data_IF_569381069867
#
_entry.id   IF_569381069867
#
_cell.length_a   1.000
_cell.length_b   1.000
_cell.length_c   1.000
_cell.angle_alpha   90.00
_cell.angle_beta   90.00
_cell.angle_gamma   90.00
#
_symmetry.space_group_name_H-M   'P 1'
#
loop_
_entity.id
_entity.type
_entity.pdbx_description
1 polymer ?
#
# COMPACT_ATOMS: atom_id res chain seq x y z
N UNK A 1 2.03 16.05 1.69
CA UNK A 1 1.64 14.51 2.73
C UNK A 1 3.08 13.67 2.64
N UNK A 2 3.86 13.24 1.89
CA UNK A 2 5.33 12.89 1.95
C UNK A 2 6.41 13.58 3.45
N UNK A 3 6.13 15.05 3.25
CA UNK A 3 6.94 15.58 4.49
C UNK A 3 6.60 15.30 5.82
N UNK A 4 5.08 15.19 5.89
CA UNK A 4 4.75 15.04 7.27
C UNK A 4 5.22 13.52 7.65
N UNK A 5 5.18 12.53 6.62
CA UNK A 5 5.42 10.83 6.92
C UNK A 5 6.98 10.89 6.97
N UNK A 6 7.71 11.64 6.25
CA UNK A 6 9.64 11.64 6.63
C UNK A 6 9.75 11.95 7.71
N UNK A 7 9.16 12.75 8.95
CA UNK A 7 9.58 13.24 10.21
C UNK A 7 8.39 12.16 10.95
N UNK A 8 7.96 11.79 10.84
CA UNK A 8 6.79 11.24 11.88
C UNK A 8 7.82 10.25 12.56
N UNK A 9 7.56 9.58 14.04
CA UNK A 9 8.27 8.76 14.70
C UNK A 9 7.80 7.69 15.03
N UNK A 10 8.14 6.45 15.27
CA UNK A 10 8.15 5.34 14.82
C UNK A 10 6.96 4.80 15.84
N UNK A 11 6.38 5.81 16.92
CA UNK A 11 5.10 5.60 17.69
C UNK A 11 4.06 5.76 17.15
N UNK A 12 4.26 6.84 16.27
CA UNK A 12 2.99 7.64 15.63
C UNK A 12 2.33 7.07 14.68
N UNK A 13 3.80 6.40 13.70
CA UNK A 13 3.72 5.46 12.79
C UNK A 13 3.07 4.02 13.08
N UNK A 14 3.17 2.87 14.35
CA UNK A 14 2.76 2.01 14.82
C UNK A 14 1.10 2.31 15.19
N UNK A 15 1.26 3.38 16.19
CA UNK A 15 -0.12 3.61 16.33
C UNK A 15 -1.03 3.65 15.26
N UNK A 16 -0.90 4.11 14.37
CA UNK A 16 -1.65 4.37 12.70
C UNK A 16 -1.71 2.85 12.43
N UNK A 17 -0.80 2.04 12.37
CA UNK A 17 -1.22 0.86 12.23
C UNK A 17 -1.67 0.01 12.95
N UNK A 18 -1.90 -0.02 14.04
CA UNK A 18 -2.96 -0.45 14.81
C UNK A 18 -4.24 -0.04 14.55
N UNK A 19 -4.73 1.34 14.66
CA UNK A 19 -5.48 1.71 14.18
C UNK A 19 -6.19 1.12 12.91
N UNK A 20 -5.50 0.94 11.98
CA UNK A 20 -6.23 0.01 10.57
C UNK A 20 -5.80 -1.34 11.05
N UNK A 21 -5.41 -1.98 11.85
CA UNK A 21 -5.64 -3.54 11.88
C UNK A 21 -6.57 -3.52 12.64
N UNK A 22 -6.81 -2.62 13.69
CA UNK A 22 -8.50 -2.74 13.92
C UNK A 22 -9.52 -2.14 13.19
N UNK A 23 -9.02 -1.56 12.57
CA UNK A 23 -10.38 -1.07 11.36
C UNK A 23 -10.83 -1.89 10.41
N UNK A 24 -9.46 -2.62 9.83
CA UNK A 24 -10.53 -3.81 9.10
C UNK A 24 -11.05 -4.95 9.55
N UNK A 25 -10.69 -5.04 11.30
CA UNK A 25 -11.25 -6.19 11.78
C UNK A 25 -13.48 -5.40 12.07
N UNK A 26 -13.40 -4.58 12.37
CA UNK A 26 -14.01 -3.57 12.66
C UNK A 26 -15.32 -3.61 11.95
N UNK A 27 -14.77 -3.38 10.33
CA UNK A 27 -15.20 -3.48 9.34
C UNK A 27 -15.01 -4.68 7.86
N UNK A 28 -15.07 -5.79 8.73
CA UNK A 28 -14.95 -7.25 7.97
C UNK A 28 -16.23 -7.03 7.10
N UNK A 29 -17.25 -7.30 7.90
CA UNK A 29 -18.21 -7.32 7.10
C UNK A 29 -19.10 -6.45 5.69
N UNK A 30 -18.22 -5.15 5.67
CA UNK A 30 -18.10 -3.99 4.60
C UNK A 30 -17.16 -4.58 3.45
N UNK A 31 -15.86 -5.17 4.29
CA UNK A 31 -14.89 -5.70 2.88
C UNK A 31 -15.72 -6.80 2.24
N UNK A 32 -16.43 -7.89 2.98
CA UNK A 32 -16.75 -8.87 2.28
C UNK A 32 -18.25 -8.90 1.64
N UNK A 33 -18.98 -7.41 1.80
CA UNK A 33 -20.17 -7.37 1.40
C UNK A 33 -19.16 -6.62 -0.10
N UNK A 34 -18.20 -5.92 -0.38
CA UNK A 34 -17.30 -5.23 -1.71
C UNK A 34 -16.81 -6.51 -2.46
N UNK A 35 -16.39 -7.68 -1.31
CA UNK A 35 -15.98 -8.94 -2.49
C UNK A 35 -16.84 -9.44 -2.90
N UNK A 36 -18.37 -9.65 -2.46
CA UNK A 36 -19.10 -10.61 -3.05
C UNK A 36 -19.40 -9.46 -4.76
N UNK A 37 -19.11 -8.24 -4.90
CA UNK A 37 -19.34 -8.04 -5.73
C UNK A 37 -18.46 -7.89 -7.13
N UNK A 38 -17.32 -7.82 -6.46
CA UNK A 38 -16.01 -8.58 -7.20
C UNK A 38 -16.33 -10.14 -7.72
N UNK A 39 -16.58 -10.85 -6.72
CA UNK A 39 -16.50 -12.06 -7.23
C UNK A 39 -17.88 -12.47 -8.21
N UNK A 40 -18.85 -11.77 -7.77
CA UNK A 40 -19.88 -11.94 -9.02
C UNK A 40 -19.95 -11.91 -10.30
N UNK A 41 -19.02 -10.55 -10.12
CA UNK A 41 -18.34 -9.96 -12.13
C UNK A 41 -17.34 -10.76 -12.44
N UNK A 42 -16.28 -11.59 -11.17
CA UNK A 42 -15.53 -12.38 -11.96
C UNK A 42 -16.31 -13.92 -12.35
N UNK A 43 -17.57 -14.19 -11.94
CA UNK A 43 -18.30 -15.53 -12.33
C UNK A 43 -18.63 -14.80 -13.67
N UNK A 44 -19.73 -14.37 -13.74
CA UNK A 44 -19.89 -13.44 -14.65
C UNK A 44 -19.11 -13.40 -15.97
N UNK A 45 -17.95 -13.21 -15.88
CA UNK A 45 -16.91 -12.66 -17.19
C UNK A 45 -16.13 -13.91 -17.27
N UNK A 46 -16.35 -15.21 -16.61
CA UNK A 46 -15.34 -16.52 -16.73
C UNK A 46 -14.58 -16.99 -16.16
N UNK A 47 -14.18 -15.74 -14.83
CA UNK A 47 -12.88 -15.79 -14.42
C UNK A 47 -12.86 -17.35 -14.00
N UNK A 48 -11.06 -18.12 -14.03
CA UNK A 48 -10.86 -19.35 -13.66
C UNK A 48 -10.91 -19.61 -11.98
N UNK A 49 -11.23 -20.50 -11.55
CA UNK A 49 -11.67 -20.72 -10.13
C UNK A 49 -10.56 -20.39 -8.97
N UNK A 50 -9.53 -20.73 -9.62
CA UNK A 50 -8.34 -20.45 -8.67
C UNK A 50 -7.41 -18.78 -8.91
N UNK A 51 -8.50 -18.18 -10.37
CA UNK A 51 -8.27 -16.57 -9.93
C UNK A 51 -9.59 -16.50 -9.11
N UNK A 52 -9.99 -16.65 -8.75
CA UNK A 52 -11.49 -16.36 -8.01
C UNK A 52 -10.88 -16.60 -6.43
N UNK A 53 -10.51 -17.61 -6.03
CA UNK A 53 -9.62 -17.90 -4.79
C UNK A 53 -8.95 -16.90 -4.55
N UNK A 54 -8.14 -16.17 -5.73
CA UNK A 54 -7.28 -15.50 -5.37
C UNK A 54 -7.76 -14.24 -4.92
N UNK A 55 -9.19 -13.91 -5.50
CA UNK A 55 -9.94 -12.42 -5.32
C UNK A 55 -10.55 -12.32 -3.84
N UNK A 56 -10.52 -13.84 -3.73
CA UNK A 56 -11.82 -13.90 -2.47
C UNK A 56 -11.44 -13.50 -0.80
N UNK A 57 -12.29 -13.04 -0.47
CA UNK A 57 -11.70 -12.33 1.06
C UNK A 57 -12.92 -13.07 1.83
N UNK A 58 -12.57 -13.62 3.36
CA UNK A 58 -13.58 -13.82 4.12
C UNK A 58 -12.94 -13.85 5.34
N UNK A 59 -13.92 -13.78 6.32
CA UNK A 59 -13.29 -13.07 7.86
C UNK A 59 -12.16 -13.78 8.01
N UNK A 60 -11.58 -14.83 7.58
CA UNK A 60 -10.05 -15.86 8.23
C UNK A 60 -9.27 -14.72 7.39
N UNK A 61 -9.24 -14.35 6.24
CA UNK A 61 -8.32 -13.84 5.42
C UNK A 61 -8.48 -12.23 5.61
N UNK A 62 -9.54 -11.65 6.26
CA UNK A 62 -9.45 -10.22 7.14
C UNK A 62 -8.52 -10.23 7.65
N UNK A 63 -8.95 -11.23 8.87
CA UNK A 63 -7.99 -11.51 9.86
C UNK A 63 -6.46 -11.89 10.12
N UNK A 64 -6.34 -12.64 9.12
CA UNK A 64 -5.02 -12.92 8.38
C UNK A 64 -4.02 -11.41 8.25
N UNK A 65 -4.95 -10.68 7.32
CA UNK A 65 -4.34 -8.84 6.94
C UNK A 65 -4.42 -8.32 8.11
N UNK A 66 -4.80 -8.60 9.20
CA UNK A 66 -4.84 -7.88 10.27
C UNK A 66 -3.62 -7.99 11.13
N UNK A 67 -3.27 -9.38 11.45
CA UNK A 67 -2.60 -10.10 11.38
C UNK A 67 -0.94 -9.95 10.97
N UNK A 68 -0.89 -9.52 10.09
CA UNK A 68 0.29 -9.25 9.34
C UNK A 68 0.27 -7.53 9.05
N UNK A 69 -0.49 -6.83 9.66
CA UNK A 69 -0.16 -5.58 9.94
C UNK A 69 0.84 -5.05 11.42
N UNK A 70 -0.09 -6.87 12.36
CA UNK A 70 0.41 -6.27 13.47
C UNK A 70 1.76 -7.22 13.84
N UNK A 71 2.12 -7.65 13.03
CA UNK A 71 3.60 -8.59 13.13
C UNK A 71 4.43 -7.05 12.61
N UNK A 72 4.47 -6.21 11.57
CA UNK A 72 4.84 -5.70 10.86
C UNK A 72 5.12 -4.08 12.31
N UNK A 73 4.45 -4.29 12.68
CA UNK A 73 4.21 -2.86 14.25
C UNK A 73 5.61 -3.61 14.65
N UNK A 74 5.77 -4.76 15.20
CA UNK A 74 6.57 -6.04 16.16
C UNK A 74 8.20 -5.50 15.53
N UNK A 75 7.97 -5.25 14.08
CA UNK A 75 9.63 -5.09 13.03
C UNK A 75 10.16 -3.20 13.27
N UNK A 76 11.53 -3.30 13.70
CA UNK A 76 12.18 -2.54 13.78
C UNK A 76 11.43 -1.32 12.27
N UNK A 77 11.64 0.03 12.80
CA UNK A 77 11.61 1.04 12.16
C UNK A 77 12.93 1.12 11.66
N UNK A 78 12.86 0.97 9.73
CA UNK A 78 14.22 1.14 9.51
C UNK A 78 14.64 2.61 9.41
N UNK A 79 13.57 3.57 9.40
CA UNK A 79 14.04 4.87 9.35
C UNK A 79 15.02 5.68 10.10
N UNK A 80 16.08 6.41 9.85
CA UNK A 80 16.66 7.09 10.82
C UNK A 80 18.01 5.94 11.28
N UNK A 81 18.22 4.61 10.79
CA UNK A 81 19.27 3.54 11.09
C UNK A 81 20.34 4.40 10.36
N UNK A 82 21.85 4.05 11.19
CA UNK A 82 22.67 4.50 10.15
C UNK A 82 23.90 3.08 10.11
N UNK A 83 23.51 2.71 8.99
CA UNK A 83 24.17 2.03 7.86
C UNK A 83 25.84 1.92 8.17
N UNK A 84 26.73 2.90 8.29
CA UNK A 84 27.84 3.28 8.22
C UNK A 84 28.11 4.70 8.42
N UNK A 85 29.29 4.88 9.33
CA UNK A 85 30.24 6.53 9.14
C UNK A 85 31.39 6.29 9.38
N UNK A 86 32.22 7.69 9.11
CA UNK A 86 33.59 7.83 8.94
C UNK A 86 33.88 9.19 9.49
N UNK A 87 35.38 8.99 10.06
CA UNK A 87 35.63 10.58 10.35
C UNK A 87 37.02 10.58 9.14
N UNK A 88 36.44 11.78 8.36
CA UNK A 88 37.74 12.44 7.49
C UNK A 88 38.91 13.12 8.06
N UNK A 89 40.34 13.01 7.77
CA UNK A 89 41.51 13.43 8.04
C UNK A 89 40.95 15.09 8.66
N UNK A 90 40.26 15.91 8.14
CA UNK A 90 40.07 16.79 8.94
C UNK A 90 39.23 17.24 9.82
N UNK A 91 38.76 16.13 9.86
CA UNK A 91 37.55 15.93 11.30
C UNK A 91 36.17 15.87 11.05
N UNK A 92 35.70 16.02 9.55
CA UNK A 92 34.33 16.03 9.30
C UNK A 92 34.05 14.27 9.19
N UNK A 93 32.84 14.00 10.14
CA UNK A 93 31.71 13.19 10.00
C UNK A 93 30.83 13.04 8.94
N UNK A 94 30.85 12.29 8.29
CA UNK A 94 29.95 11.63 7.01
C UNK A 94 29.22 10.48 8.08
N UNK A 95 28.08 10.55 7.84
CA UNK A 95 27.08 9.46 8.33
C UNK A 95 25.99 8.96 7.09
N UNK A 96 25.77 7.63 6.89
CA UNK A 96 25.09 7.12 6.20
C UNK A 96 24.31 6.57 6.57
N UNK A 97 22.98 7.20 6.65
CA UNK A 97 21.62 6.98 7.48
C UNK A 97 19.98 6.55 6.11
N UNK A 98 19.16 5.61 7.14
CA UNK A 98 18.01 5.36 5.79
C UNK A 98 17.04 6.49 5.87
N UNK A 99 16.88 7.02 4.82
CA UNK A 99 15.49 7.97 4.66
C UNK A 99 14.12 7.31 3.75
N UNK A 100 13.02 7.90 3.85
CA UNK A 100 11.60 7.43 3.50
C UNK A 100 12.16 8.17 1.58
N UNK A 101 11.68 6.98 0.79
CA UNK A 101 11.80 7.05 -0.67
C UNK A 101 11.08 8.57 -1.01
N UNK A 102 9.40 8.62 -0.70
CA UNK A 102 8.70 9.94 -0.75
C UNK A 102 7.18 9.61 -0.66
N UNK A 103 7.07 9.59 -2.72
CA UNK A 103 5.71 8.77 -2.69
C UNK A 103 5.82 7.41 -3.33
N UNK A 104 5.00 6.63 -3.05
CA UNK A 104 5.58 5.36 -4.00
C UNK A 104 4.20 5.13 -4.71
N UNK A 105 4.20 5.20 -6.39
CA UNK A 105 3.06 4.38 -6.77
C UNK A 105 3.09 3.02 -6.78
N UNK A 106 1.76 2.21 -6.61
CA UNK A 106 1.95 0.64 -6.67
C UNK A 106 0.94 0.07 -7.43
N UNK A 107 1.20 -0.64 -8.75
CA UNK A 107 0.50 -1.16 -9.73
C UNK A 107 -0.07 -2.40 -9.21
N UNK A 108 -0.82 -2.95 -8.78
CA UNK A 108 -0.72 -4.51 -8.96
C UNK A 108 -2.32 -5.11 -9.46
N UNK A 109 -2.20 -6.44 -9.52
CA UNK A 109 -3.99 -6.74 -10.30
C UNK A 109 -4.91 -7.67 -9.01
N UNK A 110 -4.77 -8.66 -9.42
CA UNK A 110 -6.34 -9.53 -8.68
C UNK A 110 -5.81 -9.78 -7.45
N UNK A 111 -5.26 -9.15 -6.15
CA UNK A 111 -5.25 -9.71 -4.86
C UNK A 111 -5.97 -8.17 -4.13
N UNK A 112 -6.74 -8.40 -2.94
CA UNK A 112 -7.51 -7.17 -3.06
C UNK A 112 -6.39 -7.31 -1.30
N UNK A 113 -5.94 -8.38 -0.82
CA UNK A 113 -4.63 -8.34 0.38
C UNK A 113 -3.76 -6.97 0.03
N UNK A 114 -2.85 -7.12 -1.02
CA UNK A 114 -2.22 -6.17 -1.41
C UNK A 114 -2.70 -4.59 -1.13
N UNK A 115 -3.51 -3.97 -1.50
CA UNK A 115 -4.08 -3.13 -0.80
C UNK A 115 -3.62 -2.81 0.43
N UNK A 116 -3.65 -3.29 1.67
CA UNK A 116 -3.07 -3.42 2.67
C UNK A 116 -2.08 -3.36 2.55
N UNK A 117 -1.37 -4.58 2.15
CA UNK A 117 0.27 -5.26 2.41
C UNK A 117 0.83 -4.02 2.07
N UNK A 118 0.71 -2.74 0.28
CA UNK A 118 1.29 -2.03 0.02
C UNK A 118 1.33 -0.82 0.86
N UNK A 119 -0.07 -0.34 1.81
CA UNK A 119 -0.25 1.04 2.34
C UNK A 119 0.35 0.47 3.93
N UNK A 120 0.65 -0.53 4.45
CA UNK A 120 1.06 -0.77 5.36
C UNK A 120 2.60 -0.67 5.72
N UNK A 121 2.87 -0.97 4.90
CA UNK A 121 4.45 -1.23 4.26
C UNK A 121 5.03 0.48 4.04
N UNK A 122 4.45 0.71 3.23
CA UNK A 122 4.68 2.00 2.75
C UNK A 122 4.42 2.96 4.53
N UNK A 123 3.46 3.04 5.11
CA UNK A 123 3.47 4.00 6.09
C UNK A 123 4.53 3.48 7.03
N UNK A 124 4.93 2.17 7.87
CA UNK A 124 6.03 1.86 7.82
C UNK A 124 7.44 2.32 7.88
N UNK A 125 7.42 2.74 6.89
CA UNK A 125 8.81 2.90 6.51
C UNK A 125 8.20 4.58 5.71
N UNK A 126 7.72 5.45 6.40
CA UNK A 126 7.79 6.88 6.34
C UNK A 126 7.06 7.63 4.53
N UNK A 127 6.76 6.27 3.92
CA UNK A 127 6.29 6.92 2.31
C UNK A 127 4.56 7.03 2.13
N UNK A 128 4.58 7.88 1.54
CA UNK A 128 2.78 7.71 1.58
C UNK A 128 3.19 6.53 -0.20
N UNK A 129 1.34 6.11 -0.25
CA UNK A 129 1.10 5.60 -1.50
C UNK A 129 0.36 5.59 -2.34
N UNK A 130 0.13 5.80 -3.76
CA UNK A 130 -0.93 5.63 -4.24
C UNK A 130 -0.91 3.90 -4.94
N UNK A 131 -2.31 4.06 -4.97
CA UNK A 131 -2.77 2.46 -5.30
C UNK A 131 -3.25 2.51 -6.30
N UNK A 132 -3.23 1.56 -6.98
CA UNK A 132 -3.79 1.37 -8.59
C UNK A 132 -3.95 -0.21 -8.57
N UNK A 133 -5.11 -0.70 -8.13
CA UNK A 133 -5.52 -1.96 -8.28
C UNK A 133 -6.14 -2.71 -9.50
N UNK A 134 -5.98 -3.36 -10.14
CA UNK A 134 -6.95 -4.44 -11.31
C UNK A 134 -8.21 -4.38 -11.06
N UNK A 135 -9.08 -4.19 -12.23
CA UNK A 135 -10.13 -3.98 -12.14
C UNK A 135 -11.34 -4.82 -11.38
N UNK A 136 -10.60 -6.29 -11.79
CA UNK A 136 -11.37 -7.66 -11.03
C UNK A 136 -11.62 -7.01 -9.54
N UNK A 137 -11.02 -6.81 -8.70
CA UNK A 137 -10.80 -6.56 -7.15
C UNK A 137 -11.07 -4.94 -6.81
N UNK A 138 -12.13 -4.22 -7.87
CA UNK A 138 -11.60 -2.85 -7.71
C UNK A 138 -12.44 -2.79 -6.41
N UNK A 139 -14.03 -2.93 -6.26
CA UNK A 139 -14.81 -2.48 -5.22
C UNK A 139 -14.31 -3.01 -3.45
N UNK A 140 -13.37 -4.19 -3.63
CA UNK A 140 -12.80 -4.27 -2.27
C UNK A 140 -11.46 -3.88 -2.11
N UNK A 141 -10.49 -3.30 -3.22
CA UNK A 141 -9.61 -2.64 -2.75
C UNK A 141 -9.96 -1.15 -2.69
N UNK A 142 -11.26 -0.76 -3.12
CA UNK A 142 -11.75 0.78 -2.50
C UNK A 142 -12.23 0.49 -1.60
N UNK A 143 -12.99 -0.26 -1.22
CA UNK A 143 -13.17 -0.44 0.42
C UNK A 143 -12.28 -0.82 1.53
N UNK A 144 -11.05 -1.67 1.11
CA UNK A 144 -10.03 -1.51 1.91
C UNK A 144 -9.30 -0.40 2.36
N UNK A 145 -8.89 0.66 1.25
CA UNK A 145 -8.75 1.64 0.94
C UNK A 145 -9.04 3.38 1.90
N UNK A 146 -10.12 2.88 1.82
CA UNK A 146 -11.18 3.70 2.20
C UNK A 146 -11.73 3.86 3.97
N UNK A 147 -11.67 2.83 4.77
CA UNK A 147 -11.62 1.79 5.68
C UNK A 147 -9.66 2.46 6.44
N UNK A 148 -8.98 1.88 5.67
CA UNK A 148 -7.52 2.62 5.96
C UNK A 148 -7.04 4.40 6.32
N UNK A 149 -7.66 5.10 4.87
CA UNK A 149 -7.60 6.20 5.00
C UNK A 149 -8.11 6.54 6.39
N UNK A 150 -9.67 6.40 6.41
CA UNK A 150 -10.05 6.85 7.95
C UNK A 150 -9.05 6.64 9.55
N UNK A 151 -8.57 5.07 9.29
CA UNK A 151 -7.77 4.78 10.42
C UNK A 151 -6.96 5.86 10.37
N UNK A 152 -6.01 6.21 8.97
CA UNK A 152 -4.46 7.18 9.98
C UNK A 152 -5.11 8.41 10.29
N UNK A 153 -6.35 8.90 9.66
CA UNK A 153 -6.99 10.20 10.03
C UNK A 153 -7.47 9.89 11.38
N UNK A 154 -7.76 9.06 11.82
CA UNK A 154 -8.42 9.03 13.72
C UNK A 154 -6.51 9.09 14.24
N UNK A 155 -5.72 8.57 13.90
CA UNK A 155 -4.38 8.07 14.41
C UNK A 155 -3.54 9.72 14.15
N UNK A 156 -4.31 10.79 13.28
CA UNK A 156 -3.85 12.05 13.24
C UNK A 156 -2.83 12.33 12.25
N UNK A 157 -2.51 11.41 11.29
CA UNK A 157 -2.21 11.76 9.78
C UNK A 157 -3.17 12.71 8.55
N UNK A 158 -3.21 13.02 7.79
CA UNK A 158 -3.83 13.59 6.61
C UNK A 158 -4.08 11.89 6.03
N UNK A 159 -5.83 11.97 5.66
CA UNK A 159 -6.06 10.84 4.24
C UNK A 159 -4.91 10.14 3.37
N UNK A 160 -4.57 11.62 2.84
CA UNK A 160 -3.56 11.43 1.54
C UNK A 160 -2.32 10.95 1.11
N UNK A 161 -1.77 10.49 2.60
CA UNK A 161 -0.97 9.64 2.78
C UNK A 161 -1.05 8.04 2.08
N UNK A 162 -2.86 7.70 2.37
CA UNK A 162 -2.84 6.64 1.32
C UNK A 162 -4.04 7.01 0.16
N UNK A 163 -4.04 7.03 -0.94
CA UNK A 163 -4.58 7.36 -2.01
C UNK A 163 -5.05 6.17 -2.89
N UNK A 164 -6.26 5.93 -3.37
CA UNK A 164 -6.19 5.15 -4.23
C UNK A 164 -6.80 5.61 -5.76
N UNK A 165 -6.83 4.89 -6.86
CA UNK A 165 -6.93 5.66 -8.17
C UNK A 165 -8.50 4.91 -8.61
N UNK A 166 -9.23 5.59 -8.76
CA UNK A 166 -10.48 5.19 -8.62
C UNK A 166 -10.43 4.81 -10.60
N UNK A 167 -9.72 5.24 -11.30
CA UNK A 167 -10.13 4.90 -12.72
C UNK A 167 -8.97 3.59 -12.97
N UNK A 168 -9.82 2.13 -13.85
CA UNK A 168 -9.46 0.93 -13.84
C UNK A 168 -8.89 1.05 -15.16
N UNK A 169 -9.16 2.24 -15.77
CA UNK A 169 -8.78 2.30 -17.47
C UNK A 169 -7.26 1.91 -17.76
N UNK A 170 -7.03 1.49 -19.02
CA UNK A 170 -5.03 0.91 -19.14
C UNK A 170 -4.69 2.69 -19.44
N UNK A 171 -5.56 3.78 -19.63
CA UNK A 171 -5.11 5.10 -20.28
C UNK A 171 -4.50 5.77 -18.80
N UNK A 172 -5.55 5.62 -17.91
CA UNK A 172 -5.10 5.99 -16.70
C UNK A 172 -3.86 5.63 -16.02
N UNK A 173 -3.81 4.52 -16.13
CA UNK A 173 -2.36 3.39 -15.86
C UNK A 173 -0.91 4.01 -16.51
N UNK A 174 -1.28 3.82 -17.93
CA UNK A 174 0.11 4.56 -18.48
C UNK A 174 0.68 5.76 -17.63
N UNK A 175 -0.89 6.70 -18.00
CA UNK A 175 -0.92 7.83 -17.38
C UNK A 175 0.31 8.66 -15.64
N UNK A 176 -0.43 7.15 -15.29
CA UNK A 176 0.35 7.02 -13.66
C UNK A 176 1.91 6.61 -13.52
N UNK A 177 2.09 5.83 -14.74
CA UNK A 177 3.58 5.36 -15.10
C UNK A 177 4.25 6.77 -16.09
N UNK A 178 3.90 7.78 -15.85
CA UNK A 178 4.52 9.36 -16.51
C UNK A 178 4.64 9.69 -15.47
N UNK A 179 4.54 9.49 -14.53
CA UNK A 179 4.19 11.01 -13.00
C UNK A 179 5.49 11.48 -12.12
N UNK A 180 6.76 11.11 -13.09
CA UNK A 180 7.80 10.90 -12.59
C UNK A 180 7.87 12.20 -11.67
N UNK A 181 7.30 13.43 -11.95
CA UNK A 181 7.02 14.82 -11.01
C UNK A 181 6.51 14.31 -9.68
N UNK A 182 5.67 13.33 -9.53
CA UNK A 182 5.13 13.02 -8.36
C UNK A 182 5.37 12.03 -7.34
N UNK A 183 5.72 11.01 -8.54
CA UNK A 183 5.80 9.43 -7.62
C UNK A 183 7.91 10.11 -7.88
N UNK A 184 8.47 9.27 -6.56
CA UNK A 184 9.38 8.80 -6.17
C UNK A 184 9.63 7.65 -6.62
N UNK A 185 8.89 6.62 -6.64
CA UNK A 185 8.94 5.42 -6.62
C UNK A 185 7.85 4.88 -7.51
N UNK A 186 8.07 3.62 -8.73
CA UNK A 186 6.85 2.89 -9.53
C UNK A 186 7.25 1.20 -8.95
N UNK A 187 6.17 0.82 -8.26
CA UNK A 187 6.44 -0.58 -7.92
C UNK A 187 5.35 -1.47 -8.90
N UNK A 188 5.78 -2.35 -9.84
CA UNK A 188 4.40 -3.60 -10.75
C UNK A 188 4.49 -4.41 -9.76
N UNK A 189 3.41 -4.75 -8.94
CA UNK A 189 3.13 -6.30 -8.80
C UNK A 189 2.12 -6.94 -9.23
N UNK A 190 2.20 -7.97 -10.89
CA UNK A 190 1.74 -8.62 -11.53
C UNK A 190 2.75 -9.35 -12.35
N UNK A 191 2.20 -10.33 -13.38
CA UNK A 191 2.54 -11.00 -14.11
C UNK A 191 3.39 -10.37 -15.47
N UNK A 192 4.42 -11.20 -15.71
CA UNK A 192 5.26 -10.44 -16.91
C UNK A 192 5.10 -9.36 -17.61
N UNK A 193 3.64 -9.33 -17.92
CA UNK A 193 3.17 -8.26 -19.03
C UNK A 193 3.08 -6.64 -17.96
N UNK A 194 3.00 -7.13 -17.26
CA UNK A 194 2.68 -5.48 -16.26
C UNK A 194 3.87 -5.20 -16.34
N UNK A 195 4.84 -6.07 -15.62
CA UNK A 195 6.65 -5.53 -15.57
C UNK A 195 7.32 -5.11 -16.64
N UNK A 196 7.17 -5.72 -18.26
CA UNK A 196 7.19 -5.15 -19.38
C UNK A 196 6.76 -3.96 -19.66
N UNK A 197 5.36 -3.17 -19.70
CA UNK A 197 4.62 -2.37 -19.53
C UNK A 197 5.20 -1.28 -18.68
N UNK A 198 5.31 -1.43 -17.18
CA UNK A 198 5.89 -0.45 -16.36
C UNK A 198 7.66 -0.11 -17.31
N UNK A 199 8.16 -1.04 -17.36
CA UNK A 199 9.60 -0.90 -17.39
C UNK A 199 10.16 -0.07 -18.72
N UNK A 200 8.51 0.01 -19.64
CA UNK A 200 8.81 0.50 -20.77
C UNK A 200 8.12 1.65 -21.11
N UNK A 201 7.42 2.40 -19.87
CA UNK A 201 6.28 3.40 -20.44
C UNK A 201 6.72 4.49 -18.99
N UNK A 202 7.48 3.81 -18.06
CA UNK A 202 8.07 4.81 -16.89
C UNK A 202 9.13 5.32 -16.35
#
# INVERSE_FOLDING_TARGET
>A
VKKILAVADTGKKNAALAEISRALIENSDKIIEANQKDLAAARENGMSVSMQDRLMLNEDRIKGIASAVDELIKLEDPIGKVDNGSVRPNGMRITKIRVPMGVIGMIYESRPNVTADAATLCLKTGNAVILRGGKEAYNSNKCICEIMRDAVEKAGFPKDIIQFVDDTTREVTTELMKCDKYLDLLIPRGGAGLIKAVTKNA
#
